data_IF_000832328739
#
_entry.id   IF_000832328739
#
_cell.length_a   1.000
_cell.length_b   1.000
_cell.length_c   1.000
_cell.angle_alpha   90.00
_cell.angle_beta   90.00
_cell.angle_gamma   90.00
#
_symmetry.space_group_name_H-M   'P 1'
#
loop_
_entity.id
_entity.type
_entity.pdbx_description
1 polymer ?
#
# COMPACT_ATOMS: atom_id res chain seq x y z
N UNK A 1 -12.07 -19.93 11.17
CA UNK A 1 -10.43 -19.71 10.75
C UNK A 1 -10.67 -21.18 9.45
N UNK A 2 -10.44 -20.71 8.28
CA UNK A 2 -10.38 -19.35 7.69
C UNK A 2 -11.47 -18.52 6.83
N UNK A 3 -12.59 -17.71 7.14
CA UNK A 3 -12.84 -17.34 5.61
C UNK A 3 -12.25 -16.35 5.08
N UNK A 4 -12.82 -15.87 3.94
CA UNK A 4 -11.91 -14.89 2.45
C UNK A 4 -11.04 -15.22 1.85
N UNK A 5 -11.14 -16.65 1.20
CA UNK A 5 -10.86 -16.64 -0.15
C UNK A 5 -10.21 -15.44 -0.93
N UNK A 6 -9.20 -15.32 -0.81
CA UNK A 6 -8.43 -14.18 -2.34
C UNK A 6 -7.16 -14.32 -1.68
N UNK A 7 -6.23 -15.04 -3.16
CA UNK A 7 -4.69 -14.98 -3.41
C UNK A 7 -4.77 -12.86 -2.66
N UNK A 8 -4.07 -13.26 -1.24
CA UNK A 8 -3.47 -12.02 -1.03
C UNK A 8 -2.50 -11.97 -1.47
N UNK A 9 -2.09 -11.10 -2.94
CA UNK A 9 -0.91 -10.83 -3.48
C UNK A 9 -0.21 -9.91 -3.05
N UNK A 10 0.85 -10.36 -1.90
CA UNK A 10 1.69 -9.18 -1.34
C UNK A 10 2.33 -8.84 -2.10
N UNK A 11 2.48 -7.25 -1.79
CA UNK A 11 3.66 -6.49 -2.92
C UNK A 11 5.01 -7.02 -3.02
N UNK A 12 5.46 -6.88 -4.17
CA UNK A 12 6.47 -7.94 -4.08
C UNK A 12 8.04 -7.77 -3.23
N UNK A 13 8.43 -8.33 -2.35
CA UNK A 13 9.58 -8.04 -1.41
C UNK A 13 10.69 -6.85 -1.93
N UNK A 14 11.08 -6.63 -3.18
CA UNK A 14 11.85 -5.38 -3.72
C UNK A 14 11.43 -4.34 -3.67
N UNK A 15 9.89 -4.24 -4.21
CA UNK A 15 9.13 -3.04 -3.74
C UNK A 15 8.85 -2.92 -2.35
N UNK A 16 8.93 -3.34 -1.53
CA UNK A 16 8.70 -3.21 -0.07
C UNK A 16 9.88 -2.26 0.31
N UNK A 17 11.28 -3.07 -0.10
CA UNK A 17 12.40 -2.67 0.30
C UNK A 17 12.84 -1.72 -0.16
N UNK A 18 12.47 -0.70 -1.40
CA UNK A 18 12.24 0.06 -2.53
C UNK A 18 11.57 1.37 -1.35
N UNK A 19 10.22 0.96 -1.33
CA UNK A 19 9.29 1.98 -0.53
C UNK A 19 9.98 2.39 0.63
N UNK A 20 10.35 1.54 1.23
CA UNK A 20 11.55 2.05 2.78
C UNK A 20 12.66 2.69 3.00
N UNK A 21 13.13 2.57 1.77
CA UNK A 21 14.22 3.52 1.44
C UNK A 21 14.38 5.17 1.74
N UNK A 22 14.74 5.95 2.20
CA UNK A 22 14.13 7.24 2.14
C UNK A 22 15.09 7.75 0.84
N UNK A 23 16.14 7.14 0.16
CA UNK A 23 16.55 7.56 -1.39
C UNK A 23 15.54 7.56 -2.17
N UNK A 24 14.58 6.50 -2.09
CA UNK A 24 13.84 6.59 -2.82
C UNK A 24 12.69 7.94 -3.48
N UNK A 25 12.50 8.34 -1.99
CA UNK A 25 12.00 9.81 -2.05
C UNK A 25 12.92 10.75 -2.07
N UNK A 26 14.03 11.03 -2.35
CA UNK A 26 15.04 11.83 -2.59
C UNK A 26 15.01 12.88 -1.10
N UNK A 27 14.42 12.26 0.12
CA UNK A 27 14.49 12.60 1.17
C UNK A 27 15.58 12.48 2.53
N UNK A 28 15.96 13.16 3.16
CA UNK A 28 17.03 13.43 4.21
C UNK A 28 16.51 12.87 5.51
N UNK A 29 15.49 11.99 5.73
CA UNK A 29 14.60 11.82 7.06
C UNK A 29 14.30 10.40 7.10
N UNK A 30 14.09 9.48 8.12
CA UNK A 30 13.46 8.15 7.99
C UNK A 30 12.00 8.07 7.20
N UNK A 31 11.98 6.81 6.80
CA UNK A 31 10.62 6.70 5.75
C UNK A 31 9.96 5.50 7.01
N UNK A 32 8.94 6.30 8.00
CA UNK A 32 7.70 5.40 8.83
C UNK A 32 6.78 4.84 7.65
N UNK A 33 6.65 3.40 8.38
CA UNK A 33 5.91 2.69 7.81
C UNK A 33 5.38 2.62 8.60
N UNK A 34 3.47 2.82 8.02
CA UNK A 34 2.80 2.12 8.86
C UNK A 34 1.49 0.84 8.32
N UNK A 35 1.53 -0.49 8.62
CA UNK A 35 0.55 -0.72 8.30
C UNK A 35 -1.30 -1.05 8.64
N UNK A 36 -1.88 -0.80 7.61
CA UNK A 36 -3.53 -0.58 7.92
C UNK A 36 -3.83 -2.41 7.26
N UNK A 37 -5.21 -2.41 7.60
CA UNK A 37 -5.98 -3.99 6.62
C UNK A 37 -6.03 -3.54 5.59
N UNK A 38 -6.38 -2.46 4.70
CA UNK A 38 -6.13 -2.06 3.49
C UNK A 38 -5.26 -1.54 2.71
N UNK A 39 -3.93 -0.84 3.46
CA UNK A 39 -2.92 -0.49 2.54
C UNK A 39 -1.72 -0.14 3.96
N UNK A 40 -0.44 0.02 2.93
CA UNK A 40 0.78 0.50 3.32
C UNK A 40 0.86 1.73 3.49
N UNK A 41 1.00 2.74 4.43
CA UNK A 41 1.82 4.44 4.31
C UNK A 41 2.91 4.24 4.65
N UNK A 42 3.77 5.17 3.58
CA UNK A 42 5.06 5.59 3.89
C UNK A 42 4.68 7.07 4.30
N UNK A 43 5.49 7.33 5.39
CA UNK A 43 5.67 9.43 5.84
C UNK A 43 6.94 9.41 5.67
N UNK A 44 6.88 10.18 4.98
CA UNK A 44 8.11 11.02 4.40
C UNK A 44 8.20 12.39 4.41
N UNK A 45 9.04 13.11 5.43
CA UNK A 45 8.74 14.43 5.94
C UNK A 45 7.33 14.96 6.47
N UNK A 46 6.67 15.81 5.62
CA UNK A 46 5.57 16.24 5.42
C UNK A 46 4.43 15.61 4.65
N UNK A 47 5.72 14.03 3.58
CA UNK A 47 4.31 13.91 2.58
C UNK A 47 4.01 12.64 2.68
N UNK A 48 2.83 11.78 2.39
CA UNK A 48 2.33 9.94 3.08
C UNK A 48 2.00 9.80 1.57
N UNK A 49 3.00 8.81 1.84
CA UNK A 49 2.38 7.79 0.29
C UNK A 49 2.23 6.45 0.42
N UNK A 50 0.97 5.95 0.10
CA UNK A 50 0.06 4.97 0.28
C UNK A 50 0.03 4.08 -0.83
N UNK A 51 0.30 2.92 -0.56
CA UNK A 51 0.10 1.16 -1.21
C UNK A 51 -1.03 0.33 -1.33
N UNK A 52 -2.15 0.87 -2.03
CA UNK A 52 -3.20 -0.17 -1.37
C UNK A 52 -3.10 -1.44 -1.86
N UNK A 53 -3.43 -2.59 -0.75
CA UNK A 53 -3.08 -3.88 -0.77
C UNK A 53 -4.34 -4.44 -2.00
N UNK A 54 -4.54 -5.07 -2.38
CA UNK A 54 -5.48 -6.55 -3.19
C UNK A 54 -5.99 -6.78 -2.57
N UNK A 55 -7.29 -6.05 -1.79
CA UNK A 55 -8.45 -6.62 -0.89
C UNK A 55 -9.44 -6.39 -1.60
N UNK A 56 -10.50 -7.37 -0.95
CA UNK A 56 -11.85 -6.91 -1.01
C UNK A 56 -12.42 -7.14 0.66
N UNK A 57 -12.86 -6.02 0.90
CA UNK A 57 -13.71 -5.82 2.22
C UNK A 57 -15.72 -6.03 1.86
N UNK A 58 -15.83 -5.94 0.26
CA UNK A 58 -17.18 -5.87 0.44
C UNK A 58 -18.09 -4.80 0.66
N UNK A 59 -17.58 -3.57 1.32
CA UNK A 59 -17.83 -2.39 1.23
C UNK A 59 -16.77 -1.44 0.59
N UNK A 60 -14.99 -2.25 0.53
CA UNK A 60 -14.30 -1.68 -0.62
C UNK A 60 -13.27 -2.35 -1.15
N UNK A 61 -13.37 -2.42 -2.66
CA UNK A 61 -12.96 -3.24 -2.98
C UNK A 61 -11.51 -2.73 -4.45
N UNK A 62 -10.74 -2.68 -3.75
CA UNK A 62 -8.97 -3.15 -4.41
C UNK A 62 -8.57 -4.18 -5.12
N UNK A 63 -9.58 -5.59 -5.13
CA UNK A 63 -8.88 -6.49 -6.07
C UNK A 63 -8.19 -6.25 -7.12
N UNK A 64 -8.82 -5.22 -8.39
CA UNK A 64 -8.17 -4.76 -9.68
C UNK A 64 -7.21 -3.52 -9.18
N UNK A 65 -6.71 -3.50 -10.69
CA UNK A 65 -5.49 -2.46 -10.52
C UNK A 65 -6.71 -1.18 -11.74
N UNK A 66 -7.98 -1.66 -12.00
CA UNK A 66 -8.85 -0.50 -12.50
C UNK A 66 -9.93 -0.18 -11.12
N UNK A 67 -9.33 -0.66 -10.32
CA UNK A 67 -10.70 -0.25 -9.08
C UNK A 67 -9.85 0.65 -8.25
N UNK A 68 -8.32 -0.14 -7.79
CA UNK A 68 -7.52 0.76 -7.44
C UNK A 68 -7.18 2.65 -7.77
N UNK A 69 -7.28 2.77 -9.26
CA UNK A 69 -7.06 3.59 -9.97
C UNK A 69 -7.92 4.61 -9.88
N UNK A 70 -9.45 3.68 -10.10
CA UNK A 70 -10.48 5.05 -9.70
C UNK A 70 -10.31 5.60 -8.62
N UNK A 71 -10.19 4.64 -7.53
CA UNK A 71 -10.00 5.06 -6.13
C UNK A 71 -8.82 6.21 -5.61
N UNK A 72 -8.38 6.62 -6.70
CA UNK A 72 -7.03 7.49 -6.53
C UNK A 72 -7.55 8.98 -7.12
N UNK A 73 -8.03 8.66 -8.31
CA UNK A 73 -8.77 9.46 -8.80
C UNK A 73 -10.04 10.48 -8.26
N UNK A 74 -10.25 9.87 -7.28
CA UNK A 74 -11.87 10.36 -6.45
C UNK A 74 -11.69 10.88 -5.21
#
# INVERSE_FOLDING_TARGET
MTPFGGTHDHPPAALLKALRDPAFYAADGPVEVRETHASLVFLVGADAYKLKKPVDFGFLDYSTLARRRLMCRR
#
